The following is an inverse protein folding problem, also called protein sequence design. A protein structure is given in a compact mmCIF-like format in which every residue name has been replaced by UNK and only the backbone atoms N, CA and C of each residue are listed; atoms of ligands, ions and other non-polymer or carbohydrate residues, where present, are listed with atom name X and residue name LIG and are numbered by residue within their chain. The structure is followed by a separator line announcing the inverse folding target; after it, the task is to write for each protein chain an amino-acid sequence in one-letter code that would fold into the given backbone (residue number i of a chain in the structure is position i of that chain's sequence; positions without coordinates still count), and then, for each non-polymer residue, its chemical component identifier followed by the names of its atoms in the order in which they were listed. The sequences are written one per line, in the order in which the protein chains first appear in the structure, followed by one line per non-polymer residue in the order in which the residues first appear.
data_IF_562495139543
#
_entry.id   IF_562495139543
#
_cell.length_a   1.000
_cell.length_b   1.000
_cell.length_c   1.000
_cell.angle_alpha   90.00
_cell.angle_beta   90.00
_cell.angle_gamma   90.00
#
_symmetry.space_group_name_H-M   'P 1'
#
loop_
_entity.id
_entity.type
_entity.pdbx_description
1 polymer ?
#
# COMPACT_ATOMS: atom_id res chain seq x y z
N UNK A 1 -4.68 -19.70 -21.99
CA UNK A 1 -3.80 -18.74 -22.83
C UNK A 1 -3.21 -17.59 -22.07
N UNK A 2 -1.94 -17.93 -21.72
CA UNK A 2 -0.91 -17.16 -20.54
C UNK A 2 -0.78 -15.66 -21.45
N UNK A 3 -1.50 -14.74 -21.21
CA UNK A 3 -0.97 -13.23 -21.67
C UNK A 3 0.26 -12.81 -21.13
N UNK A 4 1.48 -13.42 -21.65
CA UNK A 4 2.37 -12.51 -20.60
C UNK A 4 2.67 -11.22 -21.19
N UNK A 5 2.00 -10.58 -20.16
CA UNK A 5 2.50 -8.98 -20.68
C UNK A 5 3.99 -8.76 -20.32
N UNK A 6 4.59 -7.95 -21.43
CA UNK A 6 6.13 -7.88 -21.78
C UNK A 6 6.49 -6.88 -20.64
N UNK A 7 6.37 -5.63 -20.36
CA UNK A 7 6.27 -5.17 -18.59
C UNK A 7 5.90 -5.52 -17.74
N UNK A 8 5.99 -6.43 -16.64
CA UNK A 8 5.54 -6.70 -15.16
C UNK A 8 6.76 -6.90 -14.38
N UNK A 9 7.56 -5.59 -14.32
CA UNK A 9 8.73 -4.96 -13.58
C UNK A 9 7.87 -4.28 -12.77
N UNK A 10 6.78 -4.80 -11.38
CA UNK A 10 6.63 -3.87 -10.79
C UNK A 10 7.47 -3.72 -9.50
N UNK A 11 8.28 -2.43 -9.47
CA UNK A 11 9.03 -2.28 -8.48
C UNK A 11 8.30 -1.50 -6.95
N UNK A 12 7.63 -3.40 -6.69
CA UNK A 12 6.84 -3.12 -5.23
C UNK A 12 7.41 -3.22 -4.24
N UNK A 13 7.86 -2.54 -3.46
CA UNK A 13 8.46 -2.76 -2.09
C UNK A 13 7.71 -4.04 -1.42
N UNK A 14 7.96 -4.69 -0.74
CA UNK A 14 7.44 -5.90 0.01
C UNK A 14 8.03 -6.14 0.64
N UNK A 15 7.20 -6.58 2.12
CA UNK A 15 7.95 -7.01 3.25
C UNK A 15 6.95 -8.58 3.88
N UNK A 16 8.30 -9.37 3.77
CA UNK A 16 8.02 -10.76 4.02
C UNK A 16 7.70 -10.95 4.99
N UNK A 17 6.65 -11.36 5.66
CA UNK A 17 6.05 -12.19 7.28
C UNK A 17 6.91 -13.01 7.56
N UNK A 18 7.18 -13.56 8.52
CA UNK A 18 7.33 -14.88 8.75
C UNK A 18 6.53 -15.68 8.32
N UNK A 19 5.40 -15.70 8.46
CA UNK A 19 4.75 -17.02 7.63
C UNK A 19 4.10 -16.58 6.26
N UNK A 20 5.69 -16.39 5.51
CA UNK A 20 6.17 -16.27 4.11
C UNK A 20 4.67 -15.49 3.32
N UNK A 21 4.09 -14.25 3.98
CA UNK A 21 2.77 -13.84 3.40
C UNK A 21 4.06 -12.13 3.18
N UNK A 22 3.61 -12.14 1.67
CA UNK A 22 4.25 -10.91 0.97
C UNK A 22 3.02 -9.80 1.28
N UNK A 23 3.82 -8.51 2.12
CA UNK A 23 2.79 -7.50 2.12
C UNK A 23 3.19 -6.41 1.61
N UNK A 24 2.46 -5.72 0.51
CA UNK A 24 2.68 -4.82 -0.32
C UNK A 24 2.97 -3.53 0.75
N UNK A 25 4.08 -2.61 0.64
CA UNK A 25 4.09 -1.59 1.50
C UNK A 25 3.82 -0.50 0.59
N UNK A 26 3.45 0.44 0.86
CA UNK A 26 3.28 1.95 0.12
C UNK A 26 4.43 2.30 -0.12
N UNK A 27 4.33 2.64 -1.22
CA UNK A 27 5.94 3.45 -1.60
C UNK A 27 5.67 4.98 -1.19
N UNK A 28 5.95 5.69 -0.07
CA UNK A 28 6.28 6.93 -0.28
C UNK A 28 5.84 7.55 1.55
N UNK A 29 5.85 8.57 1.78
CA UNK A 29 5.58 8.86 3.16
C UNK A 29 4.65 7.82 3.81
N UNK A 30 5.21 7.46 5.28
CA UNK A 30 4.26 6.82 6.22
C UNK A 30 2.81 7.02 6.22
N UNK A 31 2.04 5.94 5.99
CA UNK A 31 0.59 6.01 6.19
C UNK A 31 0.46 6.73 7.42
N UNK A 32 -0.64 7.84 7.57
CA UNK A 32 -0.93 8.84 8.84
C UNK A 32 -1.30 8.04 9.73
N UNK A 33 -1.07 7.77 11.23
CA UNK A 33 -1.82 7.05 12.36
C UNK A 33 -3.00 7.75 12.27
N UNK A 34 -4.22 6.75 12.59
CA UNK A 34 -5.18 6.98 13.08
C UNK A 34 -6.00 7.62 14.34
N UNK A 35 -4.55 7.32 14.84
CA UNK A 35 -4.69 7.57 16.47
C UNK A 35 -4.29 8.91 16.71
N UNK A 36 -3.47 9.83 15.89
CA UNK A 36 -2.83 11.32 15.90
C UNK A 36 -3.79 12.20 15.48
N UNK A 37 -4.47 13.29 16.60
CA UNK A 37 -5.52 14.12 15.82
C UNK A 37 -4.53 15.09 14.72
N UNK A 38 -2.87 15.25 15.11
CA UNK A 38 -2.81 16.31 13.89
C UNK A 38 -3.06 15.82 12.58
N UNK A 39 -3.06 14.47 12.16
CA UNK A 39 -2.61 13.85 10.80
C UNK A 39 -4.51 12.97 10.87
N UNK A 40 -4.91 13.42 11.30
CA UNK A 40 -7.09 12.43 11.38
C UNK A 40 -7.33 12.85 9.70
N UNK A 41 -7.54 14.56 9.48
CA UNK A 41 -7.98 14.73 8.03
C UNK A 41 -7.26 14.03 7.40
N UNK A 42 -6.01 13.57 7.24
CA UNK A 42 -4.74 13.12 5.89
C UNK A 42 -5.16 11.91 5.76
N UNK A 43 -5.52 10.97 7.39
CA UNK A 43 -5.70 9.53 7.49
C UNK A 43 -7.32 9.18 6.75
N UNK A 44 -7.82 10.29 6.90
CA UNK A 44 -9.81 10.05 5.90
C UNK A 44 -9.03 9.97 4.58
N UNK A 45 -8.36 11.22 4.20
CA UNK A 45 -8.02 11.32 2.41
C UNK A 45 -7.99 9.75 1.99
N UNK A 46 -6.51 9.42 2.64
CA UNK A 46 -5.78 8.30 2.31
C UNK A 46 -6.70 7.27 2.58
N UNK A 47 -7.27 7.13 3.49
CA UNK A 47 -8.31 5.48 3.54
C UNK A 47 -9.33 5.57 2.52
N UNK A 48 -9.77 6.90 2.11
CA UNK A 48 -10.93 7.12 0.81
C UNK A 48 -10.01 6.64 -0.50
N UNK A 49 -8.75 7.17 -0.91
CA UNK A 49 -7.80 6.71 -1.99
C UNK A 49 -7.89 4.96 -1.96
N UNK A 50 -7.30 4.53 -1.01
CA UNK A 50 -6.79 3.04 -1.04
C UNK A 50 -7.72 2.35 -1.21
N UNK A 51 -9.08 2.61 -0.31
CA UNK A 51 -10.47 1.79 0.04
C UNK A 51 -11.71 2.24 -0.42
N UNK A 52 -11.81 3.38 -1.71
CA UNK A 52 -12.86 3.61 -2.53
C UNK A 52 -13.23 2.07 -3.03
N UNK A 53 -14.66 1.99 -2.76
CA UNK A 53 -15.34 0.76 -3.57
C UNK A 53 -15.14 1.18 -4.79
#
# INVERSE_FOLDING_TARGET
LHDTHIESQTHHLVIRHPDRRCIPVPIGPSLPRCDRSEVRERYCRVMLILFKP
#
